data_IF_188339935942
#
_entry.id   IF_188339935942
#
_cell.length_a   1.000
_cell.length_b   1.000
_cell.length_c   1.000
_cell.angle_alpha   90.00
_cell.angle_beta   90.00
_cell.angle_gamma   90.00
#
_symmetry.space_group_name_H-M   'P 1'
#
loop_
_entity.id
_entity.type
_entity.pdbx_description
1 polymer ?
#
# COMPACT_ATOMS: atom_id res chain seq x y z
N UNK A 1 -8.02 -9.75 23.32
CA UNK A 1 -7.01 -10.85 23.42
C UNK A 1 -6.74 -11.02 21.74
N UNK A 2 -5.55 -11.06 21.26
CA UNK A 2 -5.20 -11.05 19.89
C UNK A 2 -5.24 -12.29 19.24
N UNK A 3 -5.83 -12.87 18.13
CA UNK A 3 -5.63 -13.97 17.59
C UNK A 3 -4.14 -14.14 17.01
N UNK A 4 -3.79 -14.98 16.03
CA UNK A 4 -2.71 -14.96 15.51
C UNK A 4 -2.77 -14.15 14.00
N UNK A 5 -1.30 -14.11 13.66
CA UNK A 5 -1.41 -13.28 12.52
C UNK A 5 -1.77 -13.80 10.76
N UNK A 6 -2.17 -14.02 9.95
CA UNK A 6 -3.11 -14.48 9.00
C UNK A 6 -1.92 -14.00 7.71
N UNK A 7 -1.49 -14.44 7.30
CA UNK A 7 -0.59 -13.98 5.91
C UNK A 7 -1.43 -13.97 4.83
N UNK A 8 -1.20 -13.39 3.66
CA UNK A 8 -1.96 -13.47 2.01
C UNK A 8 -1.63 -12.81 1.19
N UNK A 9 -1.01 -13.54 -0.08
CA UNK A 9 -0.78 -12.94 -1.35
C UNK A 9 -2.15 -12.64 -2.09
N UNK A 10 -1.91 -11.61 -2.09
CA UNK A 10 -3.61 -10.77 -3.44
C UNK A 10 -3.19 -10.25 -4.38
N UNK A 11 -3.97 -10.35 -5.50
CA UNK A 11 -3.80 -8.85 -6.27
C UNK A 11 -4.69 -7.74 -6.15
N UNK A 12 -4.63 -6.99 -5.84
CA UNK A 12 -5.61 -5.54 -5.04
C UNK A 12 -5.50 -4.69 -6.25
N UNK A 13 -6.69 -3.37 -6.77
CA UNK A 13 -6.62 -2.20 -7.46
C UNK A 13 -6.12 -1.04 -6.83
N UNK A 14 -5.44 -0.83 -7.48
CA UNK A 14 -4.49 0.41 -7.04
C UNK A 14 -4.79 1.40 -8.27
N UNK A 15 -5.58 2.56 -7.68
CA UNK A 15 -5.98 4.24 -8.28
C UNK A 15 -4.85 5.32 -7.79
N UNK A 16 -3.83 5.65 -8.52
CA UNK A 16 -3.57 6.46 -8.26
C UNK A 16 -3.06 7.83 -9.40
N UNK A 17 -3.74 9.14 -9.52
CA UNK A 17 -3.59 10.34 -10.00
C UNK A 17 -4.64 10.15 -11.23
N UNK A 18 -5.29 8.86 -11.18
CA UNK A 18 -6.64 8.77 -12.42
C UNK A 18 -5.86 7.62 -12.97
N UNK A 19 -4.90 6.95 -13.15
CA UNK A 19 -3.92 5.97 -13.64
C UNK A 19 -4.59 4.72 -12.68
N UNK A 20 -4.96 3.70 -13.50
CA UNK A 20 -5.40 2.40 -12.39
C UNK A 20 -4.83 1.27 -13.11
N UNK A 21 -4.34 0.23 -11.85
CA UNK A 21 -3.60 -0.74 -12.15
C UNK A 21 -3.57 -1.70 -11.20
N UNK A 22 -3.65 -3.16 -11.21
CA UNK A 22 -3.84 -4.00 -10.42
C UNK A 22 -2.37 -4.18 -10.13
N UNK A 23 -1.99 -4.70 -8.58
CA UNK A 23 -0.76 -4.61 -7.93
C UNK A 23 -1.07 -5.49 -7.21
N UNK A 24 0.14 -6.41 -6.84
CA UNK A 24 0.65 -7.46 -5.60
C UNK A 24 1.16 -7.22 -4.67
N UNK A 25 0.44 -7.91 -3.57
CA UNK A 25 0.76 -7.69 -2.32
C UNK A 25 0.86 -8.53 -1.33
N UNK A 26 1.35 -8.65 -0.52
CA UNK A 26 0.81 -9.57 0.93
C UNK A 26 0.21 -8.77 2.10
N UNK A 27 -0.88 -9.05 2.52
CA UNK A 27 -1.59 -8.77 3.60
C UNK A 27 -1.17 -9.37 4.60
N UNK A 28 -1.08 -8.89 5.49
CA UNK A 28 -0.91 -9.54 6.96
C UNK A 28 -2.30 -8.60 7.89
N UNK A 29 -3.31 -10.07 8.44
CA UNK A 29 -4.49 -9.88 9.16
C UNK A 29 -4.31 -9.99 10.94
N UNK A 30 -4.65 -10.01 11.30
CA UNK A 30 -4.77 -10.22 12.82
C UNK A 30 -6.35 -10.02 13.52
N UNK A 31 -7.05 -11.19 14.19
CA UNK A 31 -7.78 -10.04 14.81
C UNK A 31 -7.83 -9.81 16.53
N UNK A 32 -7.86 -8.60 16.93
CA UNK A 32 -7.83 -7.97 18.24
C UNK A 32 -9.20 -7.38 18.65
N UNK A 33 -9.53 -8.23 20.00
CA UNK A 33 -10.71 -7.48 20.73
C UNK A 33 -11.94 -7.01 19.90
N UNK A 34 -12.05 -8.08 18.87
CA UNK A 34 -13.09 -7.73 18.03
C UNK A 34 -13.07 -7.24 16.68
N UNK A 35 -11.73 -6.50 16.60
CA UNK A 35 -11.82 -5.97 15.40
C UNK A 35 -10.16 -6.36 14.46
N UNK A 36 -10.68 -6.74 13.27
CA UNK A 36 -9.89 -7.43 12.04
C UNK A 36 -8.88 -6.17 11.80
N UNK A 37 -7.39 -6.13 12.10
CA UNK A 37 -6.85 -5.34 11.88
C UNK A 37 -5.95 -6.09 10.32
N UNK A 38 -5.80 -5.44 9.60
CA UNK A 38 -5.17 -5.86 8.35
C UNK A 38 -4.08 -4.79 8.17
N UNK A 39 -2.84 -5.12 7.69
CA UNK A 39 -1.97 -4.22 7.36
C UNK A 39 -0.86 -4.13 5.94
N UNK A 40 -0.55 -3.69 5.32
CA UNK A 40 -0.05 -4.05 3.96
C UNK A 40 0.88 -2.99 4.05
N UNK A 41 1.99 -2.86 2.79
CA UNK A 41 2.63 -2.32 2.25
C UNK A 41 3.35 -2.56 0.55
N UNK A 42 3.86 -1.57 0.06
CA UNK A 42 4.16 -1.44 -1.27
C UNK A 42 4.78 -0.62 -1.78
N UNK A 43 5.98 -0.80 -2.70
CA UNK A 43 6.73 0.31 -2.64
C UNK A 43 6.49 0.41 -4.36
N UNK A 44 5.86 1.79 -4.28
CA UNK A 44 5.41 2.42 -5.52
C UNK A 44 6.39 3.31 -6.48
N UNK A 45 6.79 3.39 -7.84
CA UNK A 45 7.45 3.77 -8.86
C UNK A 45 6.63 4.58 -9.36
N UNK A 46 6.83 6.19 -8.95
CA UNK A 46 5.83 7.13 -9.89
C UNK A 46 5.46 7.66 -11.26
N UNK A 47 6.96 6.99 -11.82
CA UNK A 47 6.53 7.44 -13.43
C UNK A 47 5.16 5.99 -13.90
N UNK A 48 5.19 4.92 -12.69
CA UNK A 48 4.36 3.80 -13.72
C UNK A 48 2.88 4.40 -13.29
N UNK A 49 2.63 5.14 -12.55
CA UNK A 49 1.10 6.17 -12.24
C UNK A 49 0.88 7.42 -13.21
N UNK A 50 2.52 7.98 -14.02
CA UNK A 50 2.21 8.79 -14.88
C UNK A 50 2.18 9.96 -14.14
N UNK A 51 3.16 9.70 -12.99
CA UNK A 51 3.43 10.64 -11.65
C UNK A 51 4.97 11.19 -12.31
N UNK A 52 4.76 12.82 -12.94
CA UNK A 52 5.83 13.04 -13.31
C UNK A 52 7.23 13.59 -12.22
N UNK A 53 8.40 13.32 -12.97
CA UNK A 53 9.40 13.60 -11.77
C UNK A 53 9.49 15.39 -11.53
N UNK A 54 9.63 15.91 -10.54
CA UNK A 54 9.36 17.19 -10.13
C UNK A 54 10.92 17.84 -10.07
N UNK A 55 12.08 16.63 -10.11
CA UNK A 55 13.61 17.57 -10.27
C UNK A 55 13.62 18.79 -10.79
N UNK A 56 14.34 19.49 -9.94
CA UNK A 56 14.78 20.59 -10.57
C UNK A 56 16.47 20.40 -10.94
N UNK A 57 16.96 21.80 -11.60
CA UNK A 57 18.32 22.17 -11.54
C UNK A 57 19.04 22.27 -10.38
N UNK A 58 19.57 21.18 -10.03
CA UNK A 58 20.51 20.97 -8.29
C UNK A 58 19.36 20.35 -7.95
N UNK A 59 18.43 19.94 -7.82
CA UNK A 59 17.55 19.46 -6.35
C UNK A 59 16.68 18.16 -7.20
N UNK A 60 17.02 17.10 -6.66
CA UNK A 60 16.62 15.80 -7.26
C UNK A 60 15.45 15.07 -5.93
N UNK A 61 14.49 14.71 -6.65
CA UNK A 61 13.39 14.24 -5.76
C UNK A 61 13.28 12.60 -6.13
N UNK A 62 13.23 12.00 -4.71
CA UNK A 62 13.43 10.51 -5.11
C UNK A 62 11.65 9.94 -6.07
N UNK A 63 12.25 8.77 -6.90
CA UNK A 63 11.24 8.40 -7.75
C UNK A 63 10.07 7.25 -7.58
N UNK A 64 10.28 6.98 -6.39
CA UNK A 64 9.50 5.83 -5.31
C UNK A 64 8.93 6.56 -4.07
N UNK A 65 7.93 5.82 -3.67
CA UNK A 65 7.39 5.96 -2.33
C UNK A 65 6.56 4.28 -1.78
N UNK A 66 6.92 4.54 -0.48
CA UNK A 66 6.46 3.28 0.26
C UNK A 66 4.90 3.70 0.88
N UNK A 67 4.02 2.83 0.04
CA UNK A 67 2.48 3.37 0.46
C UNK A 67 2.56 2.08 1.46
N UNK A 68 2.43 2.48 2.88
CA UNK A 68 1.61 1.93 3.92
C UNK A 68 0.63 1.88 4.76
N UNK A 69 -0.29 0.98 4.63
CA UNK A 69 -1.97 1.00 5.60
C UNK A 69 -2.10 -0.12 6.46
N UNK A 70 -2.59 0.44 7.47
CA UNK A 70 -3.36 -0.20 8.53
C UNK A 70 -4.48 0.04 8.72
N UNK A 71 -6.21 -0.63 8.12
CA UNK A 71 -6.82 -0.92 7.93
C UNK A 71 -7.68 -1.45 9.58
N UNK A 72 -8.60 -0.71 9.88
CA UNK A 72 -9.38 -1.80 11.12
C UNK A 72 -10.78 -1.44 10.59
N UNK A 73 -10.98 -2.90 10.67
CA UNK A 73 -12.76 -3.47 10.30
C UNK A 73 -13.50 -3.80 11.60
N UNK A 74 -14.41 -2.37 12.06
CA UNK A 74 -15.46 -3.15 12.76
C UNK A 74 -16.55 -3.37 12.89
N UNK A 75 -17.38 -3.86 13.55
CA UNK A 75 -18.77 -4.44 13.27
C UNK A 75 -19.76 -2.95 13.07
#
# INVERSE_FOLDING_TARGET
MAGSDFSVDTTGTLTLRGVTKDIDLTLIARLVDDVIEVNGSIQIVFTDWSIPDPSISGILVVDRGLLEFLVRFAR
#
